data_IF_702852401807
#
_entry.id   IF_702852401807
#
_cell.length_a   1.000
_cell.length_b   1.000
_cell.length_c   1.000
_cell.angle_alpha   90.00
_cell.angle_beta   90.00
_cell.angle_gamma   90.00
#
_symmetry.space_group_name_H-M   'P 1'
#
loop_
_entity.id
_entity.type
_entity.pdbx_description
1 polymer ?
#
# COMPACT_ATOMS: atom_id res chain seq x y z
N UNK A 1 5.16 20.88 43.79
CA UNK A 1 4.23 20.26 42.95
C UNK A 1 3.76 20.56 41.52
N UNK A 2 4.36 19.90 40.68
CA UNK A 2 4.36 20.36 38.96
C UNK A 2 2.81 20.16 39.25
N UNK A 3 2.21 21.45 38.14
CA UNK A 3 1.15 21.14 37.92
C UNK A 3 0.68 20.66 36.22
N UNK A 4 -0.72 20.06 36.33
CA UNK A 4 -0.78 19.66 34.66
C UNK A 4 -0.35 20.69 33.69
N UNK A 5 -0.54 21.78 34.06
CA UNK A 5 -0.39 22.51 33.13
C UNK A 5 1.59 22.64 32.69
N UNK A 6 2.36 22.47 33.39
CA UNK A 6 3.60 22.63 33.35
C UNK A 6 4.08 21.31 32.73
N UNK A 7 3.33 19.97 33.23
CA UNK A 7 3.51 19.02 32.36
C UNK A 7 3.64 19.24 31.21
N UNK A 8 2.33 19.64 30.88
CA UNK A 8 2.26 19.61 29.26
C UNK A 8 3.30 20.79 28.63
N UNK A 9 3.38 21.98 29.24
CA UNK A 9 4.16 22.76 28.54
C UNK A 9 5.86 22.03 28.56
N UNK A 10 5.99 21.42 29.21
CA UNK A 10 7.34 20.66 29.19
C UNK A 10 7.80 19.59 28.15
N UNK A 11 6.58 18.94 28.30
CA UNK A 11 6.44 18.06 27.03
C UNK A 11 6.76 18.60 25.26
N UNK A 12 7.93 18.69 25.24
CA UNK A 12 8.10 18.97 23.75
C UNK A 12 7.24 17.90 23.08
N UNK A 13 6.54 18.22 22.28
CA UNK A 13 6.19 17.42 21.30
C UNK A 13 7.47 16.74 20.25
N UNK A 14 7.81 16.07 20.33
CA UNK A 14 8.96 15.52 19.79
C UNK A 14 8.30 14.70 18.71
N UNK A 15 8.22 15.20 17.13
CA UNK A 15 7.15 14.78 15.94
C UNK A 15 8.09 13.91 15.55
N UNK A 16 7.76 12.91 15.34
CA UNK A 16 8.00 11.54 14.83
C UNK A 16 8.08 11.58 13.37
N UNK A 17 9.17 12.11 12.65
CA UNK A 17 9.09 12.15 11.47
C UNK A 17 9.03 11.32 10.12
N UNK A 18 8.80 9.96 10.64
CA UNK A 18 7.96 9.16 10.18
C UNK A 18 6.42 8.77 10.00
N UNK A 19 6.15 9.83 10.67
CA UNK A 19 4.60 9.77 10.84
C UNK A 19 3.85 11.20 10.52
N UNK A 20 4.46 12.34 9.83
CA UNK A 20 4.29 13.48 9.38
C UNK A 20 3.25 13.31 7.97
N UNK A 21 3.15 12.10 7.04
CA UNK A 21 2.87 11.92 6.25
C UNK A 21 2.04 11.12 6.40
N UNK A 22 0.35 10.96 5.88
CA UNK A 22 -0.77 10.07 5.58
C UNK A 22 0.35 8.11 4.76
N UNK A 23 1.32 8.40 3.91
CA UNK A 23 1.84 7.22 3.16
C UNK A 23 2.58 6.97 4.16
N UNK A 24 3.13 7.77 5.41
CA UNK A 24 4.49 6.71 6.53
C UNK A 24 3.43 6.51 7.50
N UNK A 25 2.21 7.00 7.73
CA UNK A 25 1.60 6.47 9.06
C UNK A 25 1.04 5.20 8.01
N UNK A 26 0.57 4.94 7.42
CA UNK A 26 0.17 3.56 6.35
C UNK A 26 1.19 2.69 6.62
N UNK A 27 2.70 3.14 5.80
CA UNK A 27 3.42 2.14 5.69
C UNK A 27 4.39 1.81 7.86
N UNK A 28 4.10 2.40 8.49
CA UNK A 28 4.18 2.05 9.64
C UNK A 28 3.27 0.74 10.30
N UNK A 29 1.70 1.29 9.90
CA UNK A 29 0.59 0.13 9.93
C UNK A 29 1.11 -1.19 9.27
N UNK A 30 1.24 -0.68 8.07
CA UNK A 30 1.85 -1.92 7.43
C UNK A 30 2.72 -2.85 8.04
N UNK A 31 3.86 -2.62 8.68
CA UNK A 31 4.95 -2.71 9.22
C UNK A 31 5.05 -3.67 11.03
N UNK A 32 3.54 -3.11 10.98
CA UNK A 32 2.62 -3.50 12.62
C UNK A 32 2.12 -4.88 12.26
N UNK A 33 1.26 -4.93 11.24
CA UNK A 33 0.48 -5.98 10.85
C UNK A 33 0.97 -7.03 10.18
N UNK A 34 2.23 -6.69 9.80
CA UNK A 34 3.26 -7.86 9.26
C UNK A 34 4.27 -8.49 10.18
N UNK A 35 4.49 -7.95 11.61
CA UNK A 35 5.24 -7.97 12.28
C UNK A 35 6.72 -7.57 12.57
N UNK A 36 7.13 -6.79 11.23
CA UNK A 36 8.22 -6.43 10.61
C UNK A 36 8.46 -5.23 10.62
N UNK A 37 8.26 -4.62 11.73
CA UNK A 37 8.73 -3.28 12.37
C UNK A 37 10.54 -2.54 11.79
N UNK A 38 11.41 -3.97 12.11
CA UNK A 38 12.80 -3.90 11.69
C UNK A 38 12.60 -3.41 10.27
N UNK A 39 11.94 -3.58 9.07
CA UNK A 39 11.74 -2.91 8.00
C UNK A 39 10.76 -1.66 7.52
N UNK A 40 9.72 -0.98 8.66
CA UNK A 40 9.50 -0.23 8.50
C UNK A 40 9.56 1.19 7.28
N UNK A 41 10.79 1.11 6.88
CA UNK A 41 11.39 2.29 6.10
C UNK A 41 11.05 1.63 4.67
N UNK A 42 11.30 0.44 3.88
CA UNK A 42 10.80 -0.32 3.33
C UNK A 42 9.06 0.00 2.96
N UNK A 43 8.43 -0.51 4.11
CA UNK A 43 6.66 -0.12 3.52
C UNK A 43 6.59 0.76 3.87
N UNK A 44 7.33 1.77 4.17
CA UNK A 44 6.47 3.25 4.21
C UNK A 44 7.55 4.16 2.90
N UNK A 45 8.52 3.28 2.02
CA UNK A 45 8.94 3.21 0.74
C UNK A 45 7.98 3.00 -0.18
N UNK A 46 6.88 1.80 -0.16
CA UNK A 46 6.47 1.12 -0.81
C UNK A 46 5.03 2.22 -1.40
N UNK A 47 4.51 2.77 0.34
CA UNK A 47 3.10 2.82 0.40
C UNK A 47 3.51 4.51 -0.22
N UNK A 48 4.80 5.10 -0.43
CA UNK A 48 4.86 5.94 -1.05
C UNK A 48 4.64 6.01 -2.58
N UNK A 49 5.31 4.89 -3.10
CA UNK A 49 5.50 4.56 -4.88
C UNK A 49 3.86 3.89 -5.45
N UNK A 50 3.59 2.83 -4.54
CA UNK A 50 2.71 2.15 -4.83
C UNK A 50 1.01 2.83 -4.82
N UNK A 51 0.16 2.37 -5.35
CA UNK A 51 -1.16 2.26 -5.21
C UNK A 51 -1.53 1.51 -3.61
N UNK A 52 -2.22 2.48 -2.83
CA UNK A 52 -2.70 2.09 -1.54
C UNK A 52 -3.85 0.90 -2.09
N UNK A 53 -4.27 0.28 -2.78
CA UNK A 53 -5.20 -0.53 -3.22
C UNK A 53 -4.77 -1.48 -3.09
N UNK A 54 -3.76 -1.49 -3.78
CA UNK A 54 -2.80 -2.55 -4.11
C UNK A 54 -1.83 -3.10 -3.22
N UNK A 55 -1.77 -2.10 -2.53
CA UNK A 55 -0.86 -3.04 -0.79
C UNK A 55 -2.15 -3.35 0.52
N UNK A 56 -3.17 -2.92 -0.07
CA UNK A 56 -4.12 -2.89 1.13
C UNK A 56 -4.99 -4.67 0.53
N UNK A 57 -5.09 -4.98 -0.58
CA UNK A 57 -5.42 -6.59 -1.20
C UNK A 57 -3.93 -7.48 -0.75
N UNK A 58 -2.97 -6.94 -1.01
CA UNK A 58 -1.62 -7.58 -0.56
C UNK A 58 -1.41 -8.09 1.00
N UNK A 59 -2.14 -6.78 1.89
CA UNK A 59 -2.29 -7.38 2.84
C UNK A 59 -3.49 -7.90 3.72
N UNK A 60 -4.55 -7.77 2.97
CA UNK A 60 -5.87 -8.79 3.15
C UNK A 60 -5.90 -10.05 2.88
N UNK A 61 -4.74 -10.47 1.97
CA UNK A 61 -4.33 -12.14 1.54
C UNK A 61 -3.54 -12.90 2.79
N UNK A 62 -2.29 -11.70 3.71
CA UNK A 62 -2.29 -12.65 4.51
C UNK A 62 -2.67 -12.01 5.60
N UNK A 63 -3.65 -11.08 6.12
CA UNK A 63 -4.35 -11.91 6.66
C UNK A 63 -5.18 -12.82 6.99
N UNK A 64 -5.91 -13.58 5.97
CA UNK A 64 -6.43 -14.41 5.58
C UNK A 64 -5.88 -15.93 5.81
N UNK A 65 -3.99 -15.99 5.89
CA UNK A 65 -3.22 -16.45 6.39
C UNK A 65 -2.42 -16.47 7.67
N UNK A 66 -3.19 -16.46 8.62
CA UNK A 66 -2.48 -16.37 10.27
C UNK A 66 -1.06 -16.78 10.63
N UNK A 67 -1.10 -18.15 10.18
CA UNK A 67 -0.24 -19.07 10.34
C UNK A 67 1.34 -19.12 9.78
N UNK A 68 1.61 -18.23 9.13
CA UNK A 68 2.56 -17.67 7.89
C UNK A 68 3.95 -17.65 8.75
N UNK A 69 4.64 -18.11 9.14
CA UNK A 69 5.72 -18.19 9.26
C UNK A 69 7.21 -16.43 8.85
N UNK A 70 6.31 -16.42 7.60
CA UNK A 70 7.62 -15.17 7.15
C UNK A 70 6.50 -14.02 6.26
N UNK A 71 5.55 -13.57 7.45
CA UNK A 71 4.46 -12.75 6.35
C UNK A 71 4.90 -11.34 5.83
N UNK A 72 6.19 -10.81 5.65
CA UNK A 72 6.88 -9.80 5.15
C UNK A 72 7.19 -9.92 3.75
N UNK A 73 8.25 -11.83 3.71
CA UNK A 73 8.14 -12.12 2.76
C UNK A 73 6.80 -12.54 1.86
N UNK A 74 5.80 -12.70 2.05
CA UNK A 74 4.40 -13.21 1.38
C UNK A 74 3.97 -11.64 1.53
N UNK A 75 3.81 -11.02 1.54
CA UNK A 75 3.57 -9.59 1.11
C UNK A 75 4.34 -9.29 -0.23
N UNK A 76 5.56 -9.05 0.33
CA UNK A 76 6.71 -8.61 -0.91
C UNK A 76 6.20 -9.16 -2.60
N UNK A 77 6.26 -10.96 -2.03
CA UNK A 77 5.81 -12.07 -3.27
C UNK A 77 4.07 -11.34 -3.68
N UNK A 78 3.45 -11.18 -3.03
CA UNK A 78 1.94 -10.73 -3.36
C UNK A 78 1.82 -9.06 -4.22
N UNK A 79 2.67 -8.70 -3.75
CA UNK A 79 2.15 -7.35 -4.06
C UNK A 79 3.27 -7.24 -5.77
N UNK A 80 4.32 -8.25 -5.70
CA UNK A 80 4.61 -8.38 -7.15
C UNK A 80 4.14 -8.91 -8.12
N UNK A 81 3.04 -10.35 -7.94
CA UNK A 81 2.11 -10.51 -8.45
C UNK A 81 0.61 -9.60 -9.00
N UNK A 82 0.30 -8.84 -7.94
CA UNK A 82 -0.69 -8.15 -8.13
C UNK A 82 -0.15 -6.65 -9.32
N UNK A 83 0.78 -6.42 -9.21
CA UNK A 83 1.58 -5.87 -10.41
C UNK A 83 1.89 -6.36 -11.81
N UNK A 84 1.87 -7.38 -11.87
CA UNK A 84 1.83 -8.09 -12.84
C UNK A 84 1.01 -8.18 -13.50
N UNK A 85 0.20 -8.61 -12.95
CA UNK A 85 -1.30 -8.54 -12.95
C UNK A 85 -2.44 -7.51 -13.78
N UNK A 86 -1.97 -6.23 -12.91
CA UNK A 86 -2.46 -5.16 -13.60
C UNK A 86 -2.04 -4.98 -14.96
N UNK A 87 -0.44 -4.95 -14.97
CA UNK A 87 0.77 -4.72 -16.28
C UNK A 87 -0.04 -5.99 -17.29
N UNK A 88 -0.85 -6.94 -17.23
CA UNK A 88 -1.08 -7.47 -17.87
C UNK A 88 -2.62 -7.38 -18.96
N UNK A 89 -3.58 -6.48 -17.44
CA UNK A 89 -4.66 -5.86 -18.03
C UNK A 89 -4.25 -4.59 -19.08
N UNK A 90 -3.32 -4.01 -18.48
CA UNK A 90 -3.30 -2.86 -19.62
C UNK A 90 -3.18 -3.06 -21.21
N UNK A 91 -2.57 -4.25 -21.49
CA UNK A 91 -1.56 -4.67 -22.74
C UNK A 91 -3.21 -5.21 -23.05
N UNK A 92 -4.07 -5.81 -22.54
CA UNK A 92 -5.29 -6.69 -23.33
C UNK A 92 -6.74 -5.32 -23.85
N UNK A 93 -6.41 -4.15 -22.89
CA UNK A 93 -7.47 -2.96 -23.23
C UNK A 93 -7.05 -2.44 -24.94
N UNK A 94 -5.33 -2.71 -25.27
CA UNK A 94 -4.84 -2.04 -26.23
C UNK A 94 -5.43 -2.75 -27.69
N UNK A 95 -5.57 -4.04 -27.36
CA UNK A 95 -5.77 -4.76 -28.89
C UNK A 95 -7.34 -5.06 -29.00
N UNK A 96 -8.48 -4.20 -28.69
CA UNK A 96 -9.35 -4.22 -29.46
C UNK A 96 -9.33 -3.79 -30.47
N UNK A 97 -9.74 -3.95 -31.57
CA UNK A 97 -10.07 -3.10 -32.86
C UNK A 97 -11.31 -2.53 -32.64
N UNK A 98 -10.88 -1.38 -33.17
CA UNK A 98 -11.94 -0.18 -33.20
C UNK A 98 -12.82 -0.75 -34.10
N UNK A 99 -14.33 -1.05 -33.30
CA UNK A 99 -15.35 -1.44 -34.39
C UNK A 99 -15.41 0.10 -35.42
N UNK A 100 -15.32 -0.67 -36.55
CA UNK A 100 -15.51 0.06 -37.68
C UNK A 100 -16.47 -0.23 -37.87
N UNK A 101 -17.46 1.27 -37.73
CA UNK A 101 -18.86 1.48 -38.40
C UNK A 101 -18.89 1.64 -39.76
N UNK A 102 -18.93 0.23 -40.28
CA UNK A 102 -19.68 0.32 -41.53
C UNK A 102 -20.94 0.85 -41.72
N UNK A 103 -20.77 1.95 -42.02
CA UNK A 103 -22.38 2.71 -42.85
C UNK A 103 -22.90 2.15 -43.88
N UNK A 104 -23.06 0.94 -43.29
CA UNK A 104 -23.99 0.34 -44.66
C UNK A 104 -24.82 1.23 -45.47
N UNK A 105 -24.33 1.81 -46.73
CA UNK A 105 -25.10 2.31 -47.63
C UNK A 105 -26.62 1.20 -48.19
N UNK A 106 -27.54 1.70 -48.32
CA UNK A 106 -28.67 1.35 -48.63
C UNK A 106 -29.66 2.26 -48.81
N UNK A 107 -29.49 2.32 -50.28
CA UNK A 107 -30.67 2.89 -51.58
C UNK A 107 -31.36 4.30 -51.05
#
# INVERSE_FOLDING_TARGET
MQTLADILKNKKANRDHRNSYEFQAFGNRLAEELGDIKHRALYIKLAKTEDRNLLLQALDHIKASPNATTKGRLFMWKVKQLKAASAEKEQATEKKPHPKKNEKETN
#
